data_IF_058944455479
#
_entry.id   IF_058944455479
#
_cell.length_a   1.000
_cell.length_b   1.000
_cell.length_c   1.000
_cell.angle_alpha   90.00
_cell.angle_beta   90.00
_cell.angle_gamma   90.00
#
_symmetry.space_group_name_H-M   'P 1'
#
loop_
_entity.id
_entity.type
_entity.pdbx_description
1 polymer ?
#
# COMPACT_ATOMS: atom_id res chain seq x y z
N UNK A 1 -11.38 16.12 -13.52
CA UNK A 1 -10.67 14.79 -14.35
C UNK A 1 -9.22 15.42 -13.29
N UNK A 2 -9.32 14.51 -12.54
CA UNK A 2 -7.70 14.50 -11.88
C UNK A 2 -7.51 13.62 -11.05
N UNK A 3 -8.94 12.45 -10.53
CA UNK A 3 -8.24 11.43 -9.71
C UNK A 3 -7.91 9.92 -10.22
N UNK A 4 -8.00 9.96 -11.33
CA UNK A 4 -7.51 8.76 -11.76
C UNK A 4 -5.46 8.90 -11.87
N UNK A 5 -4.59 9.78 -11.65
CA UNK A 5 -3.62 10.03 -11.28
C UNK A 5 -3.47 9.93 -9.81
N UNK A 6 -3.97 10.84 -9.21
CA UNK A 6 -3.79 10.62 -7.54
C UNK A 6 -3.76 9.11 -6.89
N UNK A 7 -5.05 8.43 -7.65
CA UNK A 7 -5.61 6.84 -7.14
C UNK A 7 -4.14 5.61 -7.85
N UNK A 8 -3.42 6.62 -8.67
CA UNK A 8 -2.11 5.92 -9.21
C UNK A 8 -0.75 5.67 -8.37
N UNK A 9 -0.86 7.31 -8.14
CA UNK A 9 0.33 7.86 -7.42
C UNK A 9 0.15 7.29 -5.65
N UNK A 10 -1.24 7.09 -5.44
CA UNK A 10 -1.37 6.64 -4.10
C UNK A 10 -1.23 5.08 -4.05
N UNK A 11 -1.50 4.10 -5.03
CA UNK A 11 -1.25 3.09 -5.12
C UNK A 11 -0.08 2.57 -5.43
N UNK A 12 1.29 2.88 -5.66
CA UNK A 12 2.16 2.87 -5.58
C UNK A 12 3.22 3.46 -4.53
N UNK A 13 2.82 3.91 -3.60
CA UNK A 13 3.04 4.60 -2.02
C UNK A 13 2.34 2.83 -1.52
N UNK A 14 1.48 2.56 -1.99
CA UNK A 14 0.57 1.66 -0.96
C UNK A 14 1.29 0.09 -1.29
N UNK A 15 1.96 -0.19 -2.59
CA UNK A 15 2.63 -1.41 -2.80
C UNK A 15 3.97 -1.04 -2.06
N UNK A 16 4.45 0.37 -1.69
CA UNK A 16 5.72 0.02 -1.30
C UNK A 16 5.79 -0.58 0.10
N UNK A 17 4.88 0.37 0.42
CA UNK A 17 3.94 -0.07 2.27
C UNK A 17 4.14 -1.31 2.51
N UNK A 18 3.55 -2.20 1.26
CA UNK A 18 3.23 -3.38 1.65
C UNK A 18 5.10 -4.24 1.44
N UNK A 19 5.62 -3.57 0.58
CA UNK A 19 6.93 -3.86 0.79
C UNK A 19 8.06 -4.19 2.07
N UNK A 20 7.92 -3.20 2.50
CA UNK A 20 8.48 -2.78 3.42
C UNK A 20 8.05 -3.60 4.86
N UNK A 21 6.44 -3.71 4.67
CA UNK A 21 5.84 -4.79 5.74
C UNK A 21 6.24 -6.04 5.38
N UNK A 22 6.61 -6.61 4.68
CA UNK A 22 7.56 -7.57 4.62
C UNK A 22 8.71 -8.25 4.93
N UNK A 23 9.65 -6.47 4.72
CA UNK A 23 11.17 -6.92 4.85
C UNK A 23 11.64 -6.34 6.21
N UNK A 24 10.77 -5.69 6.99
CA UNK A 24 10.81 -4.67 7.74
C UNK A 24 9.72 -4.52 8.92
N UNK A 25 8.71 -5.38 8.97
CA UNK A 25 7.75 -4.91 10.17
C UNK A 25 6.49 -3.72 9.77
N UNK A 26 5.23 -4.14 10.88
CA UNK A 26 4.47 -3.36 10.08
C UNK A 26 4.61 -1.79 10.88
N UNK A 27 5.61 -1.75 11.93
CA UNK A 27 5.81 0.11 12.38
C UNK A 27 6.75 0.91 11.27
N UNK A 28 7.67 0.24 10.31
CA UNK A 28 8.43 0.82 9.46
C UNK A 28 7.79 1.28 8.21
N UNK A 29 6.96 -0.10 7.87
CA UNK A 29 5.91 0.16 6.34
C UNK A 29 4.32 1.53 7.24
N UNK A 30 4.20 1.40 8.35
CA UNK A 30 3.25 2.43 8.68
C UNK A 30 3.94 3.95 8.53
N UNK A 31 5.14 4.08 9.23
CA UNK A 31 5.98 5.54 9.27
C UNK A 31 5.73 5.81 7.92
N UNK A 32 6.32 4.89 7.01
CA UNK A 32 6.37 5.34 5.25
C UNK A 32 5.14 5.98 4.75
N UNK A 33 4.32 4.84 4.81
CA UNK A 33 3.11 5.08 4.18
C UNK A 33 2.54 6.45 4.59
N UNK A 34 2.69 6.94 6.27
CA UNK A 34 2.20 8.22 6.75
C UNK A 34 2.87 8.82 5.71
N UNK A 35 4.55 8.97 6.11
CA UNK A 35 5.51 9.97 5.57
C UNK A 35 4.75 10.39 3.57
N UNK A 36 4.09 9.76 3.36
CA UNK A 36 3.80 9.66 1.99
C UNK A 36 2.17 10.20 1.58
N UNK A 37 1.49 10.46 2.79
CA UNK A 37 0.21 11.00 2.98
C UNK A 37 -0.55 10.07 2.55
N UNK A 38 -0.18 8.86 2.57
CA UNK A 38 -1.31 7.86 2.44
C UNK A 38 -2.43 7.45 3.38
N UNK A 39 -3.94 7.90 3.45
CA UNK A 39 -4.87 8.10 4.52
C UNK A 39 -5.05 7.27 5.14
N UNK A 40 -5.13 7.47 6.98
CA UNK A 40 -5.10 6.62 7.71
C UNK A 40 -6.06 4.81 7.45
N UNK A 41 -7.08 5.49 7.13
CA UNK A 41 -8.17 4.55 6.62
C UNK A 41 -7.55 3.33 6.04
N UNK A 42 -6.70 3.70 4.51
CA UNK A 42 -5.80 3.05 3.92
C UNK A 42 -5.24 2.20 4.60
N UNK A 43 -3.87 2.53 4.88
CA UNK A 43 -2.60 2.06 6.21
C UNK A 43 -3.23 1.08 6.97
N UNK A 44 -4.39 1.37 7.69
CA UNK A 44 -4.73 0.30 8.84
C UNK A 44 -4.82 -1.38 7.92
N UNK A 45 -6.25 -0.82 6.40
CA UNK A 45 -6.41 -1.56 6.08
C UNK A 45 -5.40 -2.85 5.64
N UNK A 46 -4.10 -1.66 4.65
CA UNK A 46 -3.82 -2.95 4.14
C UNK A 46 -2.73 -3.43 5.40
N UNK A 47 -1.96 -3.35 6.49
CA UNK A 47 -1.18 -3.72 7.07
C UNK A 47 -2.28 -4.64 8.23
N UNK A 48 -3.62 -4.26 8.24
CA UNK A 48 -4.12 -5.18 9.59
C UNK A 48 -5.19 -6.23 8.90
N UNK A 49 -4.98 -6.31 7.27
CA UNK A 49 -5.62 -7.48 6.61
C UNK A 49 -4.80 -7.87 5.31
N UNK A 50 -3.81 -8.37 5.44
CA UNK A 50 -2.77 -8.60 4.39
C UNK A 50 -3.48 -9.90 3.78
N UNK A 51 -4.29 -10.78 3.88
CA UNK A 51 -5.27 -11.19 2.95
C UNK A 51 -5.91 -10.74 1.83
N UNK A 52 -6.19 -9.62 2.42
CA UNK A 52 -6.97 -8.50 1.81
C UNK A 52 -6.29 -7.37 0.17
N UNK A 53 -4.82 -7.85 0.76
CA UNK A 53 -4.07 -7.16 -0.43
C UNK A 53 -4.17 -7.96 -2.08
N UNK A 54 -4.27 -6.87 -3.01
CA UNK A 54 -4.48 -7.05 -4.17
C UNK A 54 -3.41 -8.24 -4.60
N UNK A 55 -3.73 -9.71 -4.44
CA UNK A 55 -2.95 -10.33 -5.32
C UNK A 55 -2.82 -9.97 -6.47
N UNK A 56 -1.58 -9.99 -6.87
CA UNK A 56 -1.19 -9.58 -8.13
C UNK A 56 -0.07 -10.99 -8.44
N UNK A 57 -0.85 -11.82 -8.25
CA UNK A 57 -0.31 -13.39 -9.08
C UNK A 57 -1.57 -13.55 -9.79
N UNK A 58 -0.46 -13.85 -11.24
CA UNK A 58 -0.63 -13.55 -12.68
C UNK A 58 -2.05 -13.12 -13.32
N UNK A 59 -1.70 -12.86 -14.52
CA UNK A 59 -1.89 -12.58 -15.44
C UNK A 59 -0.52 -13.44 -16.52
N UNK A 60 -0.53 -14.47 -16.37
CA UNK A 60 0.36 -15.45 -17.07
C UNK A 60 -0.38 -15.57 -18.52
N UNK A 61 -0.30 -14.86 -19.24
CA UNK A 61 -1.03 -15.28 -20.82
C UNK A 61 0.12 -15.06 -21.67
#
# INVERSE_FOLDING_TARGET
MSDTRYDQQMAVQVDKGIELHAQMGAANAWIYMQSMQVPRSVILRVLAYPEQRRNCSASAH
#
